data_IF_679750835086
#
_entry.id   IF_679750835086
#
_cell.length_a   1.000
_cell.length_b   1.000
_cell.length_c   1.000
_cell.angle_alpha   90.00
_cell.angle_beta   90.00
_cell.angle_gamma   90.00
#
_symmetry.space_group_name_H-M   'P 1'
#
loop_
_entity.id
_entity.type
_entity.pdbx_description
1 polymer ?
#
# COMPACT_ATOMS: atom_id res chain seq x y z
N UNK A 1 0.49 -15.33 22.45
CA UNK A 1 0.49 -14.09 21.65
C UNK A 1 -0.22 -12.87 22.53
N UNK A 2 0.71 -11.60 22.09
CA UNK A 2 0.31 -11.09 22.45
C UNK A 2 -0.97 -9.95 21.85
N UNK A 3 -1.79 -9.15 21.88
CA UNK A 3 -2.96 -8.72 20.76
C UNK A 3 -2.71 -7.36 21.03
N UNK A 4 -2.58 -6.52 20.30
CA UNK A 4 -2.77 -4.96 20.54
C UNK A 4 -4.07 -4.33 19.56
N UNK A 5 -5.18 -3.53 20.17
CA UNK A 5 -6.42 -3.20 20.08
C UNK A 5 -5.94 -1.49 19.52
N UNK A 6 -6.37 -1.26 18.40
CA UNK A 6 -5.93 -0.05 17.64
C UNK A 6 -7.31 1.30 17.63
N UNK A 7 -8.00 1.96 17.79
CA UNK A 7 -8.72 2.59 17.28
C UNK A 7 -8.75 3.77 16.54
N UNK A 8 -9.12 4.23 15.37
CA UNK A 8 -8.55 5.20 14.90
C UNK A 8 -10.20 5.85 14.18
N UNK A 9 -10.50 6.92 13.55
CA UNK A 9 -11.05 7.30 12.42
C UNK A 9 -10.88 6.74 10.89
N UNK A 10 -12.11 6.87 10.72
CA UNK A 10 -11.65 6.63 9.11
C UNK A 10 -11.05 7.04 8.23
N UNK A 11 -10.34 8.14 8.34
CA UNK A 11 -9.42 9.11 7.76
C UNK A 11 -8.49 8.71 7.71
N UNK A 12 -8.31 7.92 9.30
CA UNK A 12 -6.88 7.59 9.58
C UNK A 12 -6.63 5.73 9.41
N UNK A 13 -7.64 5.41 9.01
CA UNK A 13 -7.72 4.16 8.89
C UNK A 13 -7.61 4.18 7.17
N UNK A 14 -8.20 4.84 6.56
CA UNK A 14 -7.81 5.34 5.25
C UNK A 14 -6.61 5.77 4.75
N UNK A 15 -6.13 6.45 5.58
CA UNK A 15 -4.15 6.76 5.93
C UNK A 15 -3.36 5.84 5.84
N UNK A 16 -3.45 4.96 6.74
CA UNK A 16 -3.27 3.60 7.25
C UNK A 16 -3.43 2.14 5.70
N UNK A 17 -3.75 2.55 4.79
CA UNK A 17 -4.49 1.49 4.02
C UNK A 17 -3.39 2.22 2.57
N UNK A 18 -3.05 3.24 2.76
CA UNK A 18 -1.81 3.76 1.61
C UNK A 18 -0.67 3.41 1.97
N UNK A 19 -0.56 3.63 3.33
CA UNK A 19 0.63 2.93 3.94
C UNK A 19 0.94 1.50 3.45
N UNK A 20 0.44 0.22 4.07
CA UNK A 20 0.51 -1.10 3.70
C UNK A 20 0.30 -1.11 2.52
N UNK A 21 -0.51 -0.43 1.62
CA UNK A 21 -0.53 -0.42 -0.29
C UNK A 21 0.85 -0.44 -0.51
N UNK A 22 1.47 0.81 -0.13
CA UNK A 22 2.80 1.26 -0.34
C UNK A 22 3.89 0.11 0.39
N UNK A 23 3.54 -0.22 1.48
CA UNK A 23 4.91 -1.69 1.41
C UNK A 23 4.73 -2.56 1.22
N UNK A 24 2.94 -3.20 0.46
CA UNK A 24 3.02 -4.55 -0.07
C UNK A 24 3.70 -4.15 -1.36
N UNK A 25 3.38 -3.39 -2.23
CA UNK A 25 3.77 -2.93 -3.29
C UNK A 25 5.34 -3.11 -3.16
N UNK A 26 6.16 -1.88 -2.66
CA UNK A 26 7.78 -2.19 -2.44
C UNK A 26 7.98 -3.62 -2.17
N UNK A 27 7.35 -4.16 -1.49
CA UNK A 27 7.42 -5.38 -0.90
C UNK A 27 7.70 -6.80 -2.26
N UNK A 28 6.66 -6.41 -3.39
CA UNK A 28 6.80 -7.09 -3.99
C UNK A 28 7.81 -6.69 -5.82
N UNK A 29 8.50 -5.35 -5.53
CA UNK A 29 9.10 -5.51 -6.13
C UNK A 29 8.48 -4.15 -7.04
N UNK A 30 7.40 -3.82 -6.92
CA UNK A 30 6.36 -2.75 -7.77
C UNK A 30 6.63 -1.68 -7.60
N UNK A 31 7.78 -1.24 -7.19
CA UNK A 31 8.58 0.31 -6.85
C UNK A 31 8.04 1.32 -7.68
N UNK A 32 7.52 0.78 -8.74
CA UNK A 32 6.71 2.07 -10.14
C UNK A 32 5.66 2.74 -9.39
N UNK A 33 5.17 2.28 -8.60
CA UNK A 33 4.01 2.91 -7.86
C UNK A 33 4.08 4.33 -7.59
N UNK A 34 5.58 4.56 -6.44
CA UNK A 34 5.46 5.78 -6.61
C UNK A 34 5.71 6.44 -7.76
N UNK A 35 5.59 6.17 -8.84
CA UNK A 35 5.85 7.03 -9.89
C UNK A 35 4.47 7.84 -10.39
N UNK A 36 3.35 6.54 -10.09
CA UNK A 36 1.81 6.70 -9.72
C UNK A 36 1.19 7.90 -9.03
N UNK A 37 1.99 7.65 -7.65
CA UNK A 37 1.75 8.74 -6.51
C UNK A 37 2.29 10.13 -6.85
N UNK A 38 3.55 9.65 -7.62
CA UNK A 38 3.95 11.16 -8.09
C UNK A 38 2.74 12.12 -8.97
N UNK A 39 2.78 11.31 -9.76
CA UNK A 39 1.94 11.62 -11.02
C UNK A 39 0.18 12.47 -10.69
N UNK A 40 0.03 11.95 -9.56
CA UNK A 40 -1.19 11.58 -8.80
C UNK A 40 -0.94 13.10 -7.19
N UNK A 41 0.21 13.73 -7.70
CA UNK A 41 0.12 14.92 -6.62
C UNK A 41 0.37 14.30 -5.18
N UNK A 42 0.47 12.93 -4.69
CA UNK A 42 0.74 12.58 -3.34
C UNK A 42 2.28 12.49 -2.97
N UNK A 43 3.06 12.58 -3.73
CA UNK A 43 4.09 13.10 -3.55
C UNK A 43 4.74 14.59 -3.78
N UNK A 44 5.17 15.20 -3.45
CA UNK A 44 5.66 17.05 -3.01
C UNK A 44 7.25 17.03 -3.34
N UNK A 45 8.18 17.96 -3.84
CA UNK A 45 9.04 18.74 -3.78
C UNK A 45 9.54 19.78 -2.73
N UNK A 46 10.23 19.49 -2.15
CA UNK A 46 10.81 20.95 -0.97
C UNK A 46 11.22 22.02 -1.98
N UNK A 47 10.75 23.01 -1.53
CA UNK A 47 11.50 24.12 -2.03
C UNK A 47 12.38 24.84 -1.54
N UNK A 48 13.41 25.69 -1.48
CA UNK A 48 14.31 25.66 -0.57
C UNK A 48 14.03 27.06 0.62
N UNK A 49 12.50 27.50 0.18
CA UNK A 49 12.10 28.73 0.71
C UNK A 49 11.27 27.83 2.57
N UNK A 50 11.37 26.51 1.87
CA UNK A 50 10.91 25.56 3.49
C UNK A 50 9.20 24.96 2.86
N UNK A 51 8.45 25.38 1.36
CA UNK A 51 7.31 25.39 0.76
C UNK A 51 7.63 23.87 0.67
N UNK A 52 6.25 23.29 0.02
CA UNK A 52 6.09 22.30 -1.01
C UNK A 52 5.68 22.73 -2.34
N UNK A 53 5.89 22.44 -3.77
CA UNK A 53 5.33 22.16 -4.73
C UNK A 53 5.56 20.70 -5.36
N UNK A 54 4.36 20.73 -6.32
CA UNK A 54 4.28 19.28 -7.34
C UNK A 54 5.36 19.26 -8.16
N UNK A 55 5.34 18.10 -8.27
CA UNK A 55 6.85 17.70 -9.21
C UNK A 55 5.94 17.95 -11.16
N UNK A 56 6.98 18.43 -11.33
CA UNK A 56 6.59 18.60 -13.04
C UNK A 56 6.55 17.64 -13.43
N UNK A 57 6.09 17.04 -14.91
CA UNK A 57 6.11 16.14 -15.52
C UNK A 57 7.66 15.37 -15.73
N UNK A 58 8.75 16.49 -16.06
CA UNK A 58 9.86 16.29 -16.24
C UNK A 58 10.67 15.36 -15.22
N UNK A 59 10.00 16.05 -13.91
CA UNK A 59 10.76 15.50 -12.34
C UNK A 59 10.00 13.71 -12.46
N UNK A 60 8.72 13.82 -12.54
CA UNK A 60 7.80 12.66 -12.30
C UNK A 60 8.78 11.30 -13.31
N UNK A 61 9.41 11.73 -14.66
CA UNK A 61 9.73 11.24 -15.59
C UNK A 61 11.39 10.42 -15.25
N UNK A 62 12.26 11.51 -14.51
CA UNK A 62 13.30 11.52 -14.16
C UNK A 62 13.02 10.38 -12.54
N UNK A 63 11.92 10.22 -11.54
CA UNK A 63 11.95 9.77 -10.47
C UNK A 63 11.40 8.12 -11.57
N UNK A 64 10.77 8.39 -12.24
CA UNK A 64 10.54 6.99 -13.39
C UNK A 64 11.60 6.23 -12.97
N UNK A 65 12.34 6.63 -14.20
CA UNK A 65 13.97 6.31 -14.55
C UNK A 65 14.79 5.65 -13.34
N UNK A 66 14.88 6.60 -12.37
CA UNK A 66 15.76 6.27 -11.04
C UNK A 66 14.85 5.13 -10.45
N UNK A 67 13.62 4.79 -10.37
CA UNK A 67 12.94 3.49 -9.68
C UNK A 67 13.03 1.71 -10.60
N UNK A 68 13.08 2.49 -12.12
CA UNK A 68 13.95 1.22 -12.82
C UNK A 68 14.86 0.88 -12.77
N UNK A 69 16.19 2.07 -12.18
CA UNK A 69 17.46 1.44 -11.85
C UNK A 69 17.47 0.61 -10.57
N UNK A 70 16.58 1.08 -9.85
CA UNK A 70 16.75 0.46 -8.13
C UNK A 70 16.42 -1.15 -8.70
N UNK A 71 15.13 -0.89 -9.25
CA UNK A 71 14.11 -2.33 -9.79
C UNK A 71 15.21 -3.46 -10.33
N UNK A 72 16.05 -2.56 -11.37
CA UNK A 72 17.30 -3.52 -12.22
C UNK A 72 18.38 -4.30 -10.57
N UNK A 73 18.44 -3.53 -9.87
CA UNK A 73 19.40 -3.76 -8.67
C UNK A 73 18.83 -4.60 -7.80
N UNK A 74 17.65 -4.75 -7.40
CA UNK A 74 16.76 -5.70 -6.57
C UNK A 74 16.87 -6.89 -7.52
N UNK A 75 17.34 -7.37 -9.07
CA UNK A 75 17.43 -8.13 -9.47
C UNK A 75 15.99 -8.25 -10.32
N UNK A 76 15.05 -7.65 -10.44
CA UNK A 76 13.72 -7.72 -11.42
C UNK A 76 14.09 -6.39 -12.42
N UNK A 77 13.33 -7.64 -13.65
CA UNK A 77 13.20 -6.77 -14.75
C UNK A 77 12.12 -5.51 -14.71
N UNK A 78 12.41 -4.75 -15.38
CA UNK A 78 10.92 -3.25 -15.39
C UNK A 78 10.03 -3.66 -15.29
N UNK A 79 9.31 -4.89 -16.23
CA UNK A 79 8.08 -5.43 -16.02
C UNK A 79 7.76 -6.42 -15.26
N UNK A 80 8.49 -7.04 -14.62
CA UNK A 80 8.16 -7.70 -12.99
C UNK A 80 8.43 -7.55 -11.92
N UNK A 81 7.32 -8.52 -11.29
CA UNK A 81 7.67 -8.02 -9.96
C UNK A 81 7.03 -9.32 -9.30
N UNK A 82 7.27 -9.57 -7.60
CA UNK A 82 6.23 -10.53 -7.33
C UNK A 82 4.92 -10.69 -7.27
N UNK A 83 4.37 -11.83 -7.32
CA UNK A 83 3.19 -11.96 -7.00
C UNK A 83 3.02 -12.07 -5.30
N UNK A 84 2.51 -11.37 -4.43
CA UNK A 84 1.61 -11.43 -3.28
C UNK A 84 1.83 -12.54 -2.21
N UNK A 85 1.83 -13.53 -3.19
CA UNK A 85 1.29 -15.26 -2.72
C UNK A 85 3.21 -16.11 -2.85
N UNK A 86 3.97 -15.19 -3.60
CA UNK A 86 5.29 -15.73 -3.98
C UNK A 86 6.48 -15.88 -2.49
N UNK A 87 6.46 -16.85 -2.49
CA UNK A 87 7.57 -17.06 -1.43
C UNK A 87 9.00 -16.54 -0.50
N UNK A 88 9.45 -15.61 -2.11
CA UNK A 88 10.49 -14.70 -2.00
C UNK A 88 9.66 -13.37 -1.58
N UNK A 89 8.89 -12.91 -1.45
CA UNK A 89 8.20 -11.53 -0.85
C UNK A 89 8.35 -11.99 1.02
N UNK A 90 8.81 -10.85 1.34
CA UNK A 90 8.74 -10.86 2.60
C UNK A 90 8.08 -10.46 3.40
N UNK A 91 7.64 -11.31 4.43
CA UNK A 91 6.72 -11.59 5.41
C UNK A 91 5.76 -10.02 5.81
N UNK A 92 6.80 -9.14 5.74
CA UNK A 92 6.42 -7.58 6.06
C UNK A 92 5.52 -7.49 5.62
N UNK A 93 5.59 -7.93 3.75
CA UNK A 93 4.55 -7.64 2.63
C UNK A 93 3.03 -8.28 2.58
N UNK A 94 3.10 -9.44 3.18
CA UNK A 94 2.21 -10.49 2.73
C UNK A 94 1.49 -9.72 4.70
N UNK A 95 2.48 -9.42 5.57
CA UNK A 95 1.31 -8.95 6.89
C UNK A 95 0.57 -7.68 6.38
N UNK A 96 0.98 -6.75 5.60
CA UNK A 96 0.86 -5.19 4.98
C UNK A 96 -0.56 -5.42 3.88
N UNK A 97 -0.58 -6.24 3.53
CA UNK A 97 -1.57 -6.92 2.43
C UNK A 97 -2.72 -7.76 3.63
N UNK A 98 -2.34 -8.71 4.02
CA UNK A 98 -3.50 -8.86 5.18
C UNK A 98 -4.33 -7.65 5.78
N UNK A 99 -3.63 -7.16 6.25
CA UNK A 99 -4.01 -5.52 7.23
C UNK A 99 -4.90 -4.91 5.57
N UNK A 100 -4.20 -4.56 4.84
CA UNK A 100 -4.86 -3.60 3.64
C UNK A 100 -6.40 -4.37 3.08
N UNK A 101 -6.64 -5.78 3.01
CA UNK A 101 -7.70 -6.84 2.71
C UNK A 101 -8.99 -6.55 3.72
N UNK A 102 -8.47 -6.29 5.64
CA UNK A 102 -9.21 -6.72 6.51
C UNK A 102 -9.56 -5.07 6.72
N UNK A 103 -8.86 -4.27 6.64
CA UNK A 103 -9.54 -2.94 7.47
C UNK A 103 -10.13 -2.25 5.63
N UNK A 104 -9.92 -2.70 4.60
CA UNK A 104 -10.16 -2.51 3.56
C UNK A 104 -11.88 -2.42 3.31
N UNK A 105 -12.02 -3.80 3.30
CA UNK A 105 -13.50 -4.74 3.75
C UNK A 105 -13.98 -3.78 4.74
N UNK A 106 -13.40 -3.59 6.12
CA UNK A 106 -14.81 -2.99 6.90
C UNK A 106 -14.95 -1.73 6.21
N UNK A 107 -13.99 -1.47 5.87
CA UNK A 107 -14.44 0.17 5.28
C UNK A 107 -15.62 0.10 4.35
N UNK A 108 -15.61 -0.90 3.42
CA UNK A 108 -16.05 -0.68 1.91
C UNK A 108 -17.97 -1.18 2.63
N UNK A 109 -18.14 -2.41 3.67
CA UNK A 109 -18.88 -2.46 4.66
C UNK A 109 -19.83 -1.65 5.04
N UNK A 110 -18.70 -0.64 5.72
CA UNK A 110 -19.52 0.65 6.67
C UNK A 110 -20.12 1.18 6.04
N UNK A 111 -19.65 1.96 5.20
CA UNK A 111 -20.25 2.53 4.13
C UNK A 111 -21.26 2.67 2.70
N UNK A 112 -22.35 1.00 2.99
CA UNK A 112 -22.51 0.49 2.68
C UNK A 112 -22.65 0.32 0.80
N UNK A 113 -21.55 0.30 0.40
CA UNK A 113 -21.04 0.19 -0.06
C UNK A 113 -20.91 -1.34 -1.23
N UNK A 114 -21.61 -1.35 -2.12
CA UNK A 114 -21.45 -3.17 -2.57
C UNK A 114 -20.23 -3.59 -2.63
N UNK A 115 -19.64 -4.37 -2.45
CA UNK A 115 -18.20 -4.83 -2.13
C UNK A 115 -17.77 -5.39 -3.83
N UNK A 116 -17.16 -4.19 -3.72
CA UNK A 116 -16.22 -4.03 -5.65
C UNK A 116 -15.02 -3.42 -4.97
N UNK A 117 -14.22 -3.81 -6.02
CA UNK A 117 -12.30 -3.77 -6.35
C UNK A 117 -12.16 -5.35 -5.52
N UNK A 118 -10.89 -5.42 -5.29
CA UNK A 118 -9.93 -6.13 -4.85
C UNK A 118 -9.87 -6.21 -4.03
N UNK A 119 -10.05 -5.23 -2.90
CA UNK A 119 -9.67 -4.73 -1.79
C UNK A 119 -11.46 -5.26 -0.65
N UNK A 120 -12.30 -4.61 -1.50
CA UNK A 120 -13.84 -4.78 -0.34
C UNK A 120 -13.63 -6.34 -0.43
N UNK A 121 -13.54 -7.25 -1.67
CA UNK A 121 -13.62 -8.70 -1.34
C UNK A 121 -13.65 -9.56 0.43
N UNK A 122 -12.44 -8.72 0.87
CA UNK A 122 -11.41 -9.42 2.26
C UNK A 122 -10.81 -9.88 1.96
N UNK A 123 -10.14 -10.65 3.14
CA UNK A 123 -8.80 -11.67 3.03
C UNK A 123 -9.54 -12.97 3.17
N UNK A 124 -8.94 -13.51 2.04
CA UNK A 124 -10.03 -14.90 1.41
C UNK A 124 -8.69 -16.26 2.23
N UNK A 125 -7.54 -16.15 2.55
CA UNK A 125 -6.56 -17.43 2.86
C UNK A 125 -5.34 -16.02 3.66
N UNK A 126 -4.86 -16.69 4.80
CA UNK A 126 -3.89 -16.33 5.12
C UNK A 126 -2.44 -16.45 4.48
N UNK A 127 -1.68 -15.31 4.70
CA UNK A 127 -0.10 -15.47 3.85
C UNK A 127 0.44 -15.63 4.21
N UNK A 128 0.70 -15.70 5.81
CA UNK A 128 1.38 -15.78 7.26
C UNK A 128 0.66 -17.01 7.71
N UNK A 129 1.86 -17.15 8.86
CA UNK A 129 1.67 -18.30 10.33
C UNK A 129 0.92 -17.37 10.89
N UNK A 130 0.35 -16.37 11.73
CA UNK A 130 0.02 -15.69 12.16
C UNK A 130 -1.46 -15.73 12.33
N UNK A 131 -2.32 -15.66 13.42
CA UNK A 131 -4.15 -15.65 13.35
C UNK A 131 -4.15 -14.12 12.20
N UNK A 132 -5.22 -14.61 11.81
CA UNK A 132 -5.59 -13.77 10.91
C UNK A 132 -6.11 -12.17 11.48
N UNK A 133 -5.75 -10.98 11.43
CA UNK A 133 -5.81 -9.99 11.86
C UNK A 133 -7.55 -9.45 11.87
N UNK A 134 -8.22 -8.71 12.62
CA UNK A 134 -9.79 -8.18 12.46
C UNK A 134 -9.41 -6.89 12.69
N UNK A 135 -10.72 -6.34 11.97
CA UNK A 135 -11.44 -5.17 12.06
C UNK A 135 -12.97 -4.83 11.90
N UNK A 136 -13.14 -3.45 12.64
CA UNK A 136 -14.43 -3.27 12.74
C UNK A 136 -14.90 -2.20 12.96
N UNK A 137 -16.32 -1.95 12.62
CA UNK A 137 -16.49 -0.09 12.43
C UNK A 137 -17.17 -0.28 13.75
N UNK A 138 -16.92 0.60 14.67
CA UNK A 138 -18.45 0.91 16.00
C UNK A 138 -19.19 1.98 15.36
N UNK A 139 -20.05 1.83 15.23
CA UNK A 139 -21.09 2.92 14.82
C UNK A 139 -21.76 3.71 16.27
N UNK A 140 -21.22 4.84 16.66
CA UNK A 140 -21.66 5.14 17.70
C UNK A 140 -22.64 6.70 17.81
#
# INVERSE_FOLDING_TARGET
>A
MKQITLTMTEDQAESALKAFELLMRLSMGQIEHLTEMAREGALVKRMDDGKSQDLSVDEVDDINEGLMMIKRIMGHHETSSFGIRNENVPVDGKRAYELWKVIGQSLTISRGNAISGVRGEGLRESLTNEPIPKASVNIS
#
